data_IF_670825518731
#
_entry.id   IF_670825518731
#
_cell.length_a   1.000
_cell.length_b   1.000
_cell.length_c   1.000
_cell.angle_alpha   90.00
_cell.angle_beta   90.00
_cell.angle_gamma   90.00
#
_symmetry.space_group_name_H-M   'P 1'
#
loop_
_entity.id
_entity.type
_entity.pdbx_description
1 polymer ?
#
# COMPACT_ATOMS: atom_id res chain seq x y z
N UNK A 1 -0.23 -11.88 -4.18
CA UNK A 1 -0.35 -10.81 -4.99
C UNK A 1 -1.09 -9.89 -4.57
N UNK A 2 -1.12 -8.55 -4.58
CA UNK A 2 -1.35 -7.39 -4.18
C UNK A 2 -1.48 -6.19 -5.18
N UNK A 3 -2.48 -5.43 -5.09
CA UNK A 3 -2.92 -4.29 -6.00
C UNK A 3 -2.26 -3.27 -4.96
N UNK A 4 -2.65 -1.97 -5.71
CA UNK A 4 -2.06 -0.78 -5.38
C UNK A 4 -2.89 0.21 -4.41
N UNK A 5 -4.14 -0.53 -4.16
CA UNK A 5 -5.00 0.49 -3.54
C UNK A 5 -4.17 1.18 -1.99
N UNK A 6 -4.75 2.24 -1.85
CA UNK A 6 -4.08 3.07 -0.71
C UNK A 6 -3.82 2.37 0.52
N UNK A 7 -4.37 2.03 1.17
CA UNK A 7 -4.55 0.80 2.24
C UNK A 7 -3.28 -0.02 2.08
N UNK A 8 -3.21 -0.31 1.08
CA UNK A 8 -1.99 -1.26 1.07
C UNK A 8 -0.94 -0.99 1.00
N UNK A 9 -1.01 -0.11 0.45
CA UNK A 9 0.67 1.32 0.31
C UNK A 9 0.72 1.72 0.76
N UNK A 10 0.93 1.70 2.61
CA UNK A 10 1.18 2.32 3.73
C UNK A 10 2.77 2.47 3.51
N UNK A 11 3.50 3.18 3.48
CA UNK A 11 5.32 2.82 3.64
C UNK A 11 5.21 2.61 5.14
N UNK A 12 6.32 1.90 5.43
CA UNK A 12 6.93 1.57 6.75
C UNK A 12 7.82 2.63 7.04
N UNK A 13 8.01 3.54 5.97
CA UNK A 13 8.45 4.85 7.03
C UNK A 13 7.95 6.19 6.16
N UNK A 14 7.59 7.05 6.92
CA UNK A 14 7.00 8.37 6.22
C UNK A 14 8.26 9.45 5.98
N UNK A 15 8.69 10.11 4.60
CA UNK A 15 9.68 10.81 4.17
C UNK A 15 9.05 12.30 4.45
N UNK A 16 9.28 13.16 4.27
CA UNK A 16 9.08 14.22 4.84
C UNK A 16 8.25 14.89 2.89
N UNK A 17 7.45 15.33 2.86
CA UNK A 17 6.61 15.45 2.09
C UNK A 17 7.13 17.00 1.25
N UNK A 18 7.07 17.34 -0.13
CA UNK A 18 7.45 18.41 -0.91
C UNK A 18 7.24 19.66 -0.24
N UNK A 19 5.59 20.12 0.57
CA UNK A 19 5.10 21.14 1.06
C UNK A 19 5.51 20.99 2.73
N UNK A 20 6.53 20.24 2.97
CA UNK A 20 6.69 20.13 4.36
C UNK A 20 7.43 21.45 5.07
N UNK A 21 7.31 21.96 6.23
CA UNK A 21 8.20 23.46 6.91
C UNK A 21 9.44 22.71 6.97
N UNK A 22 10.21 23.71 6.96
CA UNK A 22 11.90 23.47 7.45
C UNK A 22 11.94 22.86 9.20
N UNK A 23 11.29 23.20 9.73
CA UNK A 23 11.60 22.64 11.11
C UNK A 23 10.83 21.22 11.44
N UNK A 24 10.15 21.10 10.32
CA UNK A 24 9.99 19.25 10.50
C UNK A 24 10.72 18.76 10.08
N UNK A 25 11.39 19.08 8.69
CA UNK A 25 12.46 18.35 7.85
C UNK A 25 13.76 18.36 8.85
N UNK A 26 14.18 19.31 9.67
CA UNK A 26 14.79 19.71 10.54
C UNK A 26 14.63 18.17 11.59
N UNK A 27 13.61 18.28 11.98
CA UNK A 27 13.32 17.62 13.16
C UNK A 27 13.45 15.73 12.83
N UNK A 28 13.00 15.24 11.40
CA UNK A 28 13.04 13.99 10.78
C UNK A 28 14.53 13.50 10.43
N UNK A 29 15.06 14.58 10.43
CA UNK A 29 16.89 14.73 10.12
C UNK A 29 17.39 14.42 11.34
N UNK A 30 17.51 15.06 12.44
CA UNK A 30 17.35 14.67 13.82
C UNK A 30 17.00 13.40 14.22
N UNK A 31 15.86 12.76 13.97
CA UNK A 31 15.47 11.55 14.40
C UNK A 31 16.05 10.76 13.75
N UNK A 32 16.65 10.89 12.38
CA UNK A 32 17.53 9.77 11.87
C UNK A 32 19.08 9.52 12.02
N UNK A 33 19.53 10.60 13.08
CA UNK A 33 20.70 11.06 13.54
C UNK A 33 21.69 11.76 12.15
N UNK A 34 21.55 12.26 11.46
CA UNK A 34 22.08 13.05 10.20
C UNK A 34 21.83 14.76 10.65
N UNK A 35 23.32 14.81 10.84
CA UNK A 35 23.85 16.11 11.55
C UNK A 35 23.87 17.09 9.96
N UNK A 36 23.06 18.54 10.45
CA UNK A 36 22.87 19.57 9.05
C UNK A 36 22.70 21.18 10.27
N UNK A 37 23.47 21.87 9.35
CA UNK A 37 23.70 23.55 10.02
C UNK A 37 22.34 24.32 10.18
N UNK A 38 22.31 24.98 11.26
CA UNK A 38 21.26 25.74 11.27
C UNK A 38 20.86 26.50 9.98
N UNK A 39 21.76 27.00 9.77
CA UNK A 39 22.07 28.06 8.54
C UNK A 39 21.57 27.56 7.15
N UNK A 40 21.45 25.89 7.04
CA UNK A 40 20.86 25.39 5.49
C UNK A 40 19.62 25.81 5.56
N UNK A 41 19.46 26.08 3.85
CA UNK A 41 18.37 26.47 3.14
C UNK A 41 17.23 25.01 3.45
N UNK A 42 16.07 25.10 2.94
CA UNK A 42 14.92 24.27 3.07
C UNK A 42 15.50 23.75 1.31
N UNK A 43 16.38 23.93 0.78
CA UNK A 43 16.97 22.98 -0.37
C UNK A 43 17.76 22.32 -0.01
N UNK A 44 18.73 22.44 0.42
CA UNK A 44 19.65 21.54 1.12
C UNK A 44 19.61 20.82 1.70
N UNK A 45 18.79 20.63 2.89
CA UNK A 45 18.06 19.97 3.79
C UNK A 45 17.24 18.97 2.78
N UNK A 46 16.60 19.24 1.85
CA UNK A 46 15.97 18.32 0.80
C UNK A 46 16.87 17.17 0.30
N UNK A 47 17.40 17.67 -0.02
CA UNK A 47 19.29 17.51 -0.69
C UNK A 47 19.56 16.04 0.27
N UNK A 48 19.61 16.01 1.63
CA UNK A 48 19.91 14.98 1.90
C UNK A 48 18.30 14.08 2.34
N UNK A 49 17.20 14.57 2.48
CA UNK A 49 16.62 13.89 2.56
C UNK A 49 16.42 13.00 1.22
N UNK A 50 16.59 13.53 0.05
CA UNK A 50 16.45 12.76 -1.27
C UNK A 50 17.51 11.48 -0.80
N UNK A 51 19.08 11.72 -0.49
CA UNK A 51 19.89 10.75 -0.19
C UNK A 51 19.27 9.61 0.55
N UNK A 52 18.51 9.82 1.45
CA UNK A 52 18.08 8.55 2.86
C UNK A 52 16.78 7.91 1.99
N UNK A 53 16.26 8.68 1.28
CA UNK A 53 14.69 7.85 0.54
C UNK A 53 15.36 6.58 0.01
N UNK A 54 14.60 5.78 0.32
CA UNK A 54 15.44 4.58 -0.98
C UNK A 54 14.58 4.42 -2.02
N UNK A 55 15.36 3.98 -2.87
CA UNK A 55 15.11 3.68 -4.36
C UNK A 55 14.06 2.73 -4.49
N UNK A 56 13.70 1.54 -3.85
CA UNK A 56 12.37 0.94 -3.48
C UNK A 56 11.68 1.24 -2.62
N UNK A 57 10.01 1.37 -2.41
CA UNK A 57 9.34 1.97 -1.53
C UNK A 57 9.16 0.34 -1.23
N UNK A 58 9.44 0.33 1.03
CA UNK A 58 8.97 -0.17 1.26
C UNK A 58 7.78 -0.11 2.37
N UNK A 59 6.79 -0.84 2.19
CA UNK A 59 5.97 -1.24 2.81
C UNK A 59 5.19 -2.02 3.74
N UNK A 60 4.34 -1.61 4.72
CA UNK A 60 4.02 -2.12 6.20
C UNK A 60 3.87 -3.29 5.86
N UNK A 61 2.67 -3.53 4.84
CA UNK A 61 1.97 -4.78 4.75
C UNK A 61 2.94 -5.73 4.43
N UNK A 62 3.95 -5.53 3.77
CA UNK A 62 5.05 -6.11 2.45
C UNK A 62 5.99 -6.75 3.68
N UNK A 63 5.91 -6.41 4.66
CA UNK A 63 7.04 -6.67 5.65
C UNK A 63 6.20 -7.56 6.83
N UNK A 64 5.22 -7.15 6.72
CA UNK A 64 4.49 -8.27 7.60
C UNK A 64 4.24 -9.42 7.12
N UNK A 65 3.82 -9.31 5.80
CA UNK A 65 4.09 -10.62 5.39
C UNK A 65 5.03 -11.26 4.85
N UNK A 66 6.19 -10.79 5.10
CA UNK A 66 7.45 -10.83 4.69
C UNK A 66 8.03 -11.65 6.21
N UNK A 67 7.57 -11.32 7.22
CA UNK A 67 7.70 -11.88 8.35
C UNK A 67 7.00 -13.31 8.63
N UNK A 68 5.70 -13.08 8.34
CA UNK A 68 5.18 -14.35 7.88
C UNK A 68 5.52 -15.51 6.74
N UNK A 69 6.95 -15.05 6.65
CA UNK A 69 7.52 -15.94 5.26
C UNK A 69 6.85 -16.06 3.97
N UNK A 70 6.28 -14.79 3.45
CA UNK A 70 5.55 -14.40 2.03
C UNK A 70 6.45 -13.22 1.86
N UNK A 71 6.59 -13.62 0.03
CA UNK A 71 6.78 -12.78 -0.66
C UNK A 71 5.57 -12.17 -1.50
N UNK A 72 5.56 -10.88 -1.52
CA UNK A 72 4.18 -9.98 -2.09
C UNK A 72 4.99 -9.74 -3.14
N UNK A 73 4.03 -9.98 -4.80
CA UNK A 73 4.21 -9.82 -5.31
C UNK A 73 3.17 -8.69 -5.92
N UNK A 74 3.81 -7.45 -6.15
CA UNK A 74 2.72 -6.23 -6.49
C UNK A 74 2.49 -5.83 -7.83
N UNK A 75 1.14 -5.79 -8.59
CA UNK A 75 0.90 -5.31 -9.65
C UNK A 75 0.88 -4.17 -10.03
N UNK A 76 1.61 -3.90 -11.41
CA UNK A 76 1.35 -2.41 -11.53
C UNK A 76 -0.29 -1.24 -11.84
N UNK A 77 0.22 -0.16 -11.95
CA UNK A 77 -1.59 0.38 -10.96
C UNK A 77 -2.13 0.40 -12.71
N UNK A 78 -3.67 -0.05 -12.57
CA UNK A 78 -4.72 -0.11 -13.70
C UNK A 78 -4.50 -1.49 -14.54
N UNK A 79 -3.70 -2.75 -13.56
CA UNK A 79 -3.30 -4.24 -14.18
C UNK A 79 -4.21 -5.20 -13.56
N UNK A 80 -5.56 -5.07 -12.77
CA UNK A 80 -6.43 -5.75 -11.79
C UNK A 80 -6.89 -6.94 -12.47
N UNK A 81 -6.56 -7.20 -13.91
CA UNK A 81 -6.48 -8.40 -14.61
C UNK A 81 -5.73 -9.45 -14.34
N UNK A 82 -4.07 -9.26 -14.15
CA UNK A 82 -3.50 -9.93 -13.01
C UNK A 82 -3.62 -10.24 -12.01
N UNK A 83 -4.82 -9.93 -10.75
CA UNK A 83 -4.76 -10.12 -9.79
C UNK A 83 -5.83 -11.16 -9.65
N UNK A 84 -5.51 -12.69 -9.48
CA UNK A 84 -6.23 -13.83 -9.41
C UNK A 84 -7.54 -13.44 -8.55
N UNK A 85 -7.67 -12.73 -7.51
CA UNK A 85 -8.93 -12.68 -6.61
C UNK A 85 -10.27 -12.13 -7.21
N UNK A 86 -9.87 -11.01 -8.36
CA UNK A 86 -10.62 -10.17 -8.53
C UNK A 86 -11.36 -10.90 -9.83
N UNK A 87 -10.39 -11.85 -10.49
CA UNK A 87 -11.36 -13.27 -11.38
C UNK A 87 -12.08 -13.93 -10.59
N UNK A 88 -12.06 -14.65 -9.50
CA UNK A 88 -12.74 -15.61 -8.83
C UNK A 88 -13.82 -15.01 -8.08
N UNK A 89 -13.89 -13.38 -7.58
CA UNK A 89 -14.76 -12.72 -7.47
C UNK A 89 -15.66 -12.37 -8.38
N UNK A 90 -15.18 -12.33 -9.74
CA UNK A 90 -16.32 -11.68 -10.70
C UNK A 90 -16.60 -12.99 -11.21
N UNK A 91 -16.26 -14.55 -11.00
CA UNK A 91 -17.06 -15.57 -11.65
C UNK A 91 -18.27 -15.67 -10.41
N UNK A 92 -17.51 -15.89 -9.13
CA UNK A 92 -18.83 -15.79 -7.95
C UNK A 92 -19.86 -14.42 -7.77
N UNK A 93 -19.43 -13.53 -7.95
CA UNK A 93 -20.25 -12.42 -8.20
C UNK A 93 -21.64 -12.34 -9.61
N UNK A 94 -20.98 -12.94 -10.50
CA UNK A 94 -21.65 -13.55 -11.84
C UNK A 94 -22.78 -14.89 -11.18
N UNK A 95 -22.50 -15.39 -10.45
CA UNK A 95 -23.27 -16.93 -10.21
C UNK A 95 -24.77 -16.55 -9.21
N UNK A 96 -23.73 -15.72 -8.42
CA UNK A 96 -24.59 -15.28 -7.25
C UNK A 96 -25.64 -14.23 -7.68
N UNK A 97 -25.60 -13.37 -8.19
CA UNK A 97 -26.22 -12.59 -9.29
C UNK A 97 -27.61 -13.07 -10.03
N UNK A 98 -27.04 -14.52 -10.38
CA UNK A 98 -27.86 -15.16 -11.44
C UNK A 98 -29.21 -16.00 -10.75
N UNK A 99 -28.58 -16.19 -9.52
CA UNK A 99 -29.56 -17.00 -8.62
C UNK A 99 -30.30 -16.29 -7.45
N UNK A 100 -29.47 -15.20 -7.28
CA UNK A 100 -30.19 -14.36 -5.89
C UNK A 100 -31.22 -13.87 -6.18
N UNK A 101 -32.27 -14.89 -5.78
CA UNK A 101 -33.86 -14.36 -6.25
C UNK A 101 -34.65 -13.74 -4.46
N UNK A 102 -33.71 -13.89 -3.65
CA UNK A 102 -34.44 -13.87 -2.20
C UNK A 102 -34.08 -12.64 -1.30
N UNK A 103 -32.80 -12.35 -1.91
CA UNK A 103 -32.43 -10.72 -1.75
C UNK A 103 -31.74 -10.87 -0.03
N UNK A 104 -31.42 -12.44 0.17
CA UNK A 104 -31.31 -12.20 2.13
C UNK A 104 -30.04 -12.89 2.28
N UNK A 105 -29.22 -12.16 3.00
CA UNK A 105 -27.44 -12.75 3.08
C UNK A 105 -27.25 -13.91 3.27
N UNK A 106 -28.61 -14.66 4.06
CA UNK A 106 -28.49 -15.82 4.55
C UNK A 106 -27.89 -16.74 3.16
N UNK A 107 -28.93 -16.68 1.67
CA UNK A 107 -29.19 -17.19 0.78
C UNK A 107 -27.89 -16.66 -0.27
N UNK A 108 -27.43 -15.43 -0.27
CA UNK A 108 -25.98 -14.71 -0.49
C UNK A 108 -24.83 -15.74 -0.16
N UNK A 109 -24.63 -16.27 1.56
CA UNK A 109 -23.89 -17.19 1.76
C UNK A 109 -23.76 -17.89 0.97
N UNK A 110 -24.56 -18.69 0.99
CA UNK A 110 -24.89 -20.01 0.44
C UNK A 110 -24.41 -20.59 -1.10
N UNK A 111 -25.07 -19.70 -1.75
CA UNK A 111 -24.86 -19.33 -3.14
C UNK A 111 -22.95 -19.11 -3.59
N UNK A 112 -22.16 -18.01 -2.52
CA UNK A 112 -21.30 -17.71 -2.68
C UNK A 112 -20.13 -19.37 -2.59
N UNK A 113 -20.65 -20.08 -1.10
CA UNK A 113 -19.97 -21.37 -1.03
C UNK A 113 -19.92 -22.53 -2.07
N UNK A 114 -21.59 -22.48 -2.74
CA UNK A 114 -21.69 -23.46 -3.97
C UNK A 114 -20.98 -22.94 -5.21
N UNK A 115 -20.46 -21.79 -5.57
CA UNK A 115 -19.58 -20.74 -6.52
C UNK A 115 -18.50 -20.67 -6.67
N UNK A 116 -17.90 -21.13 -5.22
CA UNK A 116 -16.36 -21.62 -5.02
C UNK A 116 -15.86 -22.77 -5.56
#
# INVERSE_FOLDING_TARGET
VMDNASYHSVLLENYPKANEKKANVQKWLSEKGVEYSPLETLSELRERVKLLVPRQKVYELDQIALEMGHEVLRLPPYHCQYNPIELIWAQVKSEVASKNVIYKISDVEKLVNEAL
#
